data_IF_327216084903
#
_entry.id   IF_327216084903
#
_cell.length_a   1.000
_cell.length_b   1.000
_cell.length_c   1.000
_cell.angle_alpha   90.00
_cell.angle_beta   90.00
_cell.angle_gamma   90.00
#
_symmetry.space_group_name_H-M   'P 1'
#
loop_
_entity.id
_entity.type
_entity.pdbx_description
1 polymer ?
#
# COMPACT_ATOMS: atom_id res chain seq x y z
N UNK A 1 2.19 7.54 8.61
CA UNK A 1 3.09 7.24 9.79
C UNK A 1 3.00 5.40 9.24
N UNK A 2 2.60 4.55 8.82
CA UNK A 2 2.87 3.34 8.12
C UNK A 2 4.16 2.76 8.18
N UNK A 3 4.29 3.40 6.65
CA UNK A 3 5.87 3.48 6.25
C UNK A 3 6.61 3.87 6.66
N UNK A 4 6.90 4.70 7.58
CA UNK A 4 8.23 5.52 8.10
C UNK A 4 8.20 3.86 9.44
N UNK A 5 7.09 3.56 10.06
CA UNK A 5 7.35 2.50 10.89
C UNK A 5 7.52 0.98 10.41
N UNK A 6 7.22 0.65 9.08
CA UNK A 6 7.89 -0.29 8.85
C UNK A 6 9.30 0.33 8.42
N UNK A 7 9.48 0.95 7.52
CA UNK A 7 11.34 1.32 7.51
C UNK A 7 11.96 1.33 8.96
N UNK A 8 11.45 1.72 9.83
CA UNK A 8 12.03 1.25 11.34
C UNK A 8 12.09 -0.03 11.45
N UNK A 9 11.46 -0.67 11.24
CA UNK A 9 11.21 -2.19 11.93
C UNK A 9 12.42 -2.82 10.94
N UNK A 10 12.28 -3.27 9.50
CA UNK A 10 13.01 -3.48 8.67
C UNK A 10 14.85 -2.71 8.61
N UNK A 11 14.63 -1.15 9.18
CA UNK A 11 16.35 -1.41 8.87
C UNK A 11 16.77 -1.27 10.97
N UNK A 12 16.28 -1.91 11.53
CA UNK A 12 16.73 -2.64 12.90
C UNK A 12 17.98 -3.41 12.60
N UNK A 13 18.76 -3.36 13.56
CA UNK A 13 20.42 -3.59 13.29
C UNK A 13 20.62 -5.19 13.39
N UNK A 14 19.31 -6.22 14.02
CA UNK A 14 19.25 -7.26 14.29
C UNK A 14 18.31 -7.89 12.73
N UNK A 15 18.06 -6.86 11.55
CA UNK A 15 17.29 -7.67 10.60
C UNK A 15 17.96 -7.75 9.20
N UNK A 16 18.30 -8.84 8.92
CA UNK A 16 18.83 -8.84 7.55
C UNK A 16 17.54 -9.67 6.58
N UNK A 17 18.03 -8.92 5.06
CA UNK A 17 16.93 -9.13 3.93
C UNK A 17 18.08 -10.30 2.91
N UNK A 18 17.42 -10.71 2.23
CA UNK A 18 17.98 -11.51 0.62
C UNK A 18 17.48 -10.20 -0.40
N UNK A 19 17.03 -9.33 -0.40
CA UNK A 19 16.33 -8.42 -1.20
C UNK A 19 16.25 -7.24 -0.70
N UNK A 20 16.45 -6.27 -1.54
CA UNK A 20 16.67 -4.99 -1.22
C UNK A 20 15.23 -4.41 -0.77
N UNK A 21 14.53 -3.70 -0.11
CA UNK A 21 12.91 -3.34 0.16
C UNK A 21 13.55 -1.74 -0.11
N UNK A 22 12.73 -0.83 -0.64
CA UNK A 22 12.87 0.67 -0.85
C UNK A 22 11.73 1.43 -0.14
N UNK A 23 11.65 2.31 0.54
CA UNK A 23 10.22 2.99 1.31
C UNK A 23 10.44 4.26 0.42
N UNK A 24 9.45 4.77 -0.31
CA UNK A 24 9.19 6.49 -1.10
C UNK A 24 8.04 6.85 -0.49
N UNK A 25 8.68 8.03 -0.20
CA UNK A 25 7.31 8.61 0.50
C UNK A 25 7.03 10.01 -0.95
N UNK A 26 5.96 10.05 -1.68
CA UNK A 26 5.51 10.78 -2.98
C UNK A 26 5.13 11.84 -2.48
N UNK A 27 5.44 13.33 -3.23
CA UNK A 27 4.79 14.27 -3.17
C UNK A 27 3.89 14.72 -4.23
N UNK A 28 2.85 15.80 -4.16
CA UNK A 28 1.88 15.65 -4.86
C UNK A 28 1.32 14.77 -5.87
N UNK A 29 0.96 13.81 -4.74
CA UNK A 29 -0.11 13.19 -5.58
C UNK A 29 -1.71 13.67 -5.84
N UNK A 30 -2.19 14.09 -5.13
CA UNK A 30 -3.28 15.10 -5.09
C UNK A 30 -3.30 15.88 -6.50
N UNK A 31 -2.62 16.54 -7.23
CA UNK A 31 -2.38 16.91 -8.22
C UNK A 31 -2.48 15.89 -9.37
N UNK A 32 -2.56 14.65 -9.37
CA UNK A 32 -2.20 13.69 -10.61
C UNK A 32 -0.91 12.86 -10.44
N UNK A 33 -0.70 12.36 -9.16
CA UNK A 33 0.36 11.22 -8.71
C UNK A 33 1.72 11.45 -9.34
N UNK A 34 2.01 13.39 -9.48
CA UNK A 34 3.09 14.00 -10.27
C UNK A 34 4.44 13.34 -9.82
N UNK A 35 5.15 12.84 -8.31
CA UNK A 35 5.96 11.99 -7.77
C UNK A 35 6.20 11.04 -7.85
N UNK A 36 4.67 9.59 -8.24
CA UNK A 36 5.27 8.58 -8.66
C UNK A 36 5.13 8.56 -10.36
N UNK A 37 5.07 9.36 -11.02
CA UNK A 37 4.94 9.54 -12.61
C UNK A 37 6.56 10.38 -12.68
N UNK A 38 6.78 11.39 -12.31
CA UNK A 38 8.46 11.81 -12.53
C UNK A 38 9.48 10.69 -12.71
N UNK A 39 9.10 9.88 -11.07
CA UNK A 39 10.07 9.05 -10.72
C UNK A 39 9.95 7.77 -11.44
N UNK A 40 8.60 6.92 -11.95
CA UNK A 40 9.04 5.77 -13.43
C UNK A 40 9.93 6.75 -14.85
N UNK A 41 9.39 7.62 -15.10
CA UNK A 41 9.29 8.48 -16.31
C UNK A 41 11.09 8.42 -16.04
N UNK A 42 11.88 8.73 -15.05
CA UNK A 42 13.12 8.64 -14.83
C UNK A 42 14.18 7.72 -14.42
N UNK A 43 13.40 6.68 -13.74
CA UNK A 43 14.25 5.04 -13.29
C UNK A 43 13.94 3.65 -14.25
N UNK A 44 12.47 3.92 -14.29
CA UNK A 44 12.28 3.16 -15.12
C UNK A 44 13.26 2.13 -15.96
N UNK A 45 13.81 3.38 -17.08
CA UNK A 45 15.10 2.60 -18.34
C UNK A 45 16.31 2.61 -17.58
N UNK A 46 16.73 2.68 -16.35
CA UNK A 46 17.54 2.51 -15.83
C UNK A 46 17.51 1.08 -14.67
N UNK A 47 16.53 0.59 -14.66
CA UNK A 47 16.18 -0.91 -13.95
C UNK A 47 17.59 -1.49 -14.32
N UNK A 48 18.12 -2.25 -13.31
CA UNK A 48 19.80 -2.99 -13.68
C UNK A 48 20.38 -3.01 -14.47
N UNK A 49 20.44 -1.38 -15.11
CA UNK A 49 21.65 -0.64 -15.67
C UNK A 49 22.92 -0.60 -14.60
N UNK A 50 24.25 -1.70 -14.92
CA UNK A 50 25.34 -0.93 -13.98
C UNK A 50 25.85 0.04 -14.45
N UNK A 51 26.45 1.01 -13.37
CA UNK A 51 26.86 1.73 -13.85
C UNK A 51 27.87 2.41 -12.61
N UNK A 52 29.49 2.43 -13.01
CA UNK A 52 29.88 2.39 -14.30
C UNK A 52 29.86 0.43 -14.76
N UNK A 53 29.73 0.31 -16.00
CA UNK A 53 29.74 -0.94 -16.51
C UNK A 53 30.85 -2.15 -16.09
N UNK A 54 30.59 -3.02 -14.95
CA UNK A 54 31.40 -4.00 -14.57
C UNK A 54 31.60 -3.37 -13.02
N UNK A 55 31.28 -2.42 -12.41
CA UNK A 55 31.25 -1.93 -11.19
C UNK A 55 30.98 -2.98 -9.90
N UNK A 56 29.61 -3.69 -10.35
CA UNK A 56 28.84 -4.20 -9.52
C UNK A 56 27.71 -3.37 -8.60
N UNK A 57 27.35 -1.97 -9.26
CA UNK A 57 26.42 -0.81 -8.55
C UNK A 57 25.54 -0.65 -9.35
N UNK A 58 24.26 -0.87 -9.33
CA UNK A 58 22.86 -0.91 -10.23
C UNK A 58 22.07 0.46 -9.57
N UNK A 59 22.34 1.32 -9.72
CA UNK A 59 22.00 3.02 -9.24
C UNK A 59 20.44 2.89 -9.30
N UNK A 60 19.56 2.31 -10.03
CA UNK A 60 18.64 1.62 -9.92
C UNK A 60 18.47 -0.01 -10.48
N UNK A 61 17.98 -0.55 -9.32
CA UNK A 61 17.74 -1.97 -8.86
C UNK A 61 16.39 -2.47 -9.67
N UNK A 62 16.21 -3.62 -10.41
CA UNK A 62 15.32 -3.96 -10.77
C UNK A 62 14.22 -4.02 -9.80
N UNK A 63 12.69 -3.19 -10.07
CA UNK A 63 11.27 -3.75 -9.33
C UNK A 63 10.74 -4.84 -9.54
N UNK A 64 10.75 -5.70 -8.51
CA UNK A 64 9.91 -6.97 -8.32
C UNK A 64 8.57 -6.69 -7.75
N UNK A 65 8.13 -5.39 -7.53
CA UNK A 65 7.15 -5.43 -6.98
C UNK A 65 6.62 -3.88 -6.57
N UNK A 66 5.73 -3.47 -6.57
CA UNK A 66 5.21 -2.00 -6.17
C UNK A 66 4.11 -2.16 -4.98
N UNK A 67 4.16 -1.72 -3.69
CA UNK A 67 3.13 -1.91 -2.81
C UNK A 67 2.75 -0.61 -2.56
N UNK A 68 1.63 -0.09 -2.74
CA UNK A 68 1.53 1.72 -2.42
C UNK A 68 0.48 1.17 -1.06
N UNK A 69 0.41 2.28 -0.45
CA UNK A 69 -0.40 2.23 1.03
C UNK A 69 -1.03 4.00 0.65
N UNK A 70 -2.28 4.01 1.09
CA UNK A 70 -2.70 5.25 0.99
C UNK A 70 -4.36 5.43 1.25
N UNK A 71 -4.59 6.05 2.78
CA UNK A 71 -5.88 6.23 3.34
C UNK A 71 -6.19 4.83 3.91
N UNK A 72 -5.92 4.73 5.28
CA UNK A 72 -5.82 3.51 5.72
C UNK A 72 -6.30 3.61 7.50
N UNK A 73 -7.48 4.83 7.52
CA UNK A 73 -8.16 4.48 8.69
C UNK A 73 -9.31 4.57 9.29
N UNK A 74 -10.13 4.62 7.61
CA UNK A 74 -11.42 4.77 7.83
C UNK A 74 -12.35 3.53 7.18
N UNK A 75 -13.45 2.27 7.98
CA UNK A 75 -14.17 2.26 7.34
C UNK A 75 -15.28 1.74 8.11
N UNK A 76 -16.05 2.55 8.33
CA UNK A 76 -17.34 2.49 8.86
C UNK A 76 -18.34 2.41 8.16
N UNK A 77 -18.60 2.16 7.11
CA UNK A 77 -19.52 1.43 6.05
C UNK A 77 -20.31 2.76 5.27
N UNK A 78 -21.28 2.28 4.80
CA UNK A 78 -21.99 3.54 3.28
C UNK A 78 -22.41 4.45 4.67
N UNK A 79 -23.00 5.44 3.64
CA UNK A 79 -23.52 6.38 4.71
C UNK A 79 -25.24 6.00 4.61
N UNK A 80 -26.02 6.61 5.72
CA UNK A 80 -27.39 6.21 5.57
C UNK A 80 -28.22 6.66 4.50
N UNK A 81 -29.47 6.82 4.95
CA UNK A 81 -29.87 7.12 3.58
C UNK A 81 -30.29 8.81 4.31
N UNK A 82 -29.78 9.12 5.46
CA UNK A 82 -29.92 10.73 6.10
C UNK A 82 -28.53 11.73 5.82
N UNK A 83 -27.41 10.67 4.86
CA UNK A 83 -26.41 11.41 4.75
C UNK A 83 -25.41 11.14 6.24
N UNK A 84 -25.71 10.17 7.08
CA UNK A 84 -25.04 9.97 7.91
C UNK A 84 -24.28 9.04 8.06
N UNK A 85 -22.77 8.74 8.75
CA UNK A 85 -21.99 7.69 8.88
C UNK A 85 -21.92 6.65 10.33
N UNK A 86 -21.46 5.91 9.92
CA UNK A 86 -21.83 5.24 11.31
C UNK A 86 -20.22 6.01 12.20
N UNK A 87 -20.52 6.15 13.56
CA UNK A 87 -18.87 6.82 14.22
C UNK A 87 -17.69 5.77 14.55
N UNK A 88 -18.11 4.25 14.39
CA UNK A 88 -17.16 3.34 14.54
C UNK A 88 -16.86 2.47 13.49
N UNK A 89 -15.58 1.79 13.25
CA UNK A 89 -15.30 0.57 12.42
C UNK A 89 -17.04 -0.25 12.26
N UNK A 90 -17.12 -1.01 10.92
CA UNK A 90 -18.34 -1.71 10.75
C UNK A 90 -17.83 -3.16 11.54
N UNK A 91 -18.48 -3.78 11.38
CA UNK A 91 -17.98 -5.00 12.38
C UNK A 91 -17.26 -6.07 10.74
N UNK A 92 -17.65 -6.04 9.12
CA UNK A 92 -17.37 -6.13 8.74
C UNK A 92 -16.15 -5.42 7.83
N UNK A 93 -15.27 -4.63 8.48
CA UNK A 93 -14.19 -2.95 8.79
C UNK A 93 -13.34 -4.35 8.52
N UNK A 94 -12.69 -4.05 7.46
CA UNK A 94 -11.37 -4.33 5.98
C UNK A 94 -10.54 -3.62 5.84
N UNK A 95 -8.97 -3.97 5.50
CA UNK A 95 -7.93 -3.79 4.47
C UNK A 95 -8.33 -4.20 3.07
N UNK A 96 -8.84 -3.23 2.36
CA UNK A 96 -8.96 -3.24 0.93
C UNK A 96 -7.43 -3.24 0.26
N UNK A 97 -6.83 -4.62 -0.79
CA UNK A 97 -5.73 -4.77 -1.36
C UNK A 97 -6.50 -5.08 -2.72
N UNK A 98 -5.90 -3.66 -3.43
CA UNK A 98 -5.99 -3.06 -4.92
C UNK A 98 -5.15 -3.75 -6.00
N UNK A 99 -5.41 -4.55 -6.97
CA UNK A 99 -4.44 -4.57 -8.66
C UNK A 99 -5.45 -3.65 -9.51
N UNK A 100 -4.80 -3.55 -10.84
CA UNK A 100 -5.60 -3.19 -11.93
C UNK A 100 -5.61 -4.25 -12.93
N UNK A 101 -7.30 -4.77 -12.88
CA UNK A 101 -7.07 -5.95 -13.45
C UNK A 101 -7.13 -5.76 -15.47
N UNK A 102 -6.87 -4.73 -15.82
CA UNK A 102 -6.65 -4.14 -17.47
C UNK A 102 -5.01 -4.05 -17.44
N UNK A 103 -4.75 -3.70 -16.37
CA UNK A 103 -3.02 -3.66 -16.83
C UNK A 103 -2.13 -4.55 -17.46
N UNK A 104 -1.48 -4.35 -17.41
CA UNK A 104 -0.47 -5.33 -18.34
C UNK A 104 0.30 -6.70 -17.30
N UNK A 105 0.29 -5.80 -16.22
CA UNK A 105 0.52 -6.91 -14.67
C UNK A 105 -0.58 -7.65 -13.99
N UNK A 106 -1.59 -7.70 -14.93
CA UNK A 106 -2.94 -7.70 -13.98
C UNK A 106 -2.58 -9.08 -13.45
N UNK A 107 -1.93 -10.32 -13.62
CA UNK A 107 -1.66 -11.41 -13.08
C UNK A 107 -1.02 -11.67 -12.33
N UNK A 108 0.36 -11.29 -12.34
CA UNK A 108 1.08 -10.92 -11.17
C UNK A 108 0.68 -10.10 -10.39
N UNK A 109 0.07 -9.09 -10.68
CA UNK A 109 -0.81 -8.18 -9.88
C UNK A 109 -1.42 -8.95 -8.81
N UNK A 110 -2.68 -9.35 -9.38
CA UNK A 110 -3.53 -10.70 -8.61
C UNK A 110 -2.76 -11.54 -7.77
N UNK A 111 -1.47 -11.82 -8.36
CA UNK A 111 -0.62 -12.95 -7.46
C UNK A 111 -0.17 -12.22 -6.02
N UNK A 112 0.16 -11.04 -6.33
CA UNK A 112 0.81 -9.99 -5.26
C UNK A 112 0.04 -9.90 -4.11
N UNK A 113 -1.31 -9.72 -4.76
CA UNK A 113 -2.61 -9.33 -3.84
C UNK A 113 -3.00 -10.29 -2.97
N UNK A 114 -3.33 -11.82 -4.00
CA UNK A 114 -3.98 -12.97 -3.07
C UNK A 114 -2.34 -13.20 -1.97
N UNK A 115 -1.36 -12.99 -2.02
CA UNK A 115 -0.22 -13.30 -1.55
C UNK A 115 -0.44 -12.11 0.12
N UNK A 116 -0.55 -10.91 -0.13
CA UNK A 116 -0.52 -9.92 0.96
C UNK A 116 -1.91 -10.60 2.17
N UNK A 117 -3.00 -10.70 0.95
CA UNK A 117 -4.40 -11.44 1.62
C UNK A 117 -3.95 -12.47 2.59
N UNK A 118 -3.31 -13.42 1.92
CA UNK A 118 -2.25 -14.67 2.90
C UNK A 118 -1.93 -14.28 4.24
N UNK A 119 -1.30 -13.48 3.93
CA UNK A 119 0.11 -12.93 4.85
C UNK A 119 -0.38 -11.72 6.27
N UNK A 120 -2.16 -11.22 5.72
CA UNK A 120 -2.95 -10.83 6.51
C UNK A 120 -3.49 -11.49 7.38
N UNK A 121 -4.18 -12.72 6.85
CA UNK A 121 -4.54 -13.84 7.64
C UNK A 121 -4.21 -14.35 8.73
N UNK A 122 -2.76 -14.54 8.60
CA UNK A 122 -1.36 -15.11 9.41
C UNK A 122 -1.05 -14.26 10.09
N UNK A 123 -0.82 -13.57 9.88
CA UNK A 123 -0.39 -12.61 10.72
C UNK A 123 -0.56 -10.94 11.78
N UNK A 124 -1.89 -10.33 11.07
CA UNK A 124 -2.42 -9.59 11.15
C UNK A 124 -3.71 -9.78 12.65
N UNK A 125 -3.89 -9.28 13.57
CA UNK A 125 -4.60 -9.29 14.45
C UNK A 125 -6.09 -8.92 14.59
N UNK A 126 -6.35 -7.64 14.06
CA UNK A 126 -7.98 -7.13 14.20
C UNK A 126 -8.67 -7.12 13.35
N UNK A 127 -8.26 -6.76 12.02
CA UNK A 127 -9.29 -6.97 10.34
C UNK A 127 -8.65 -7.69 9.81
N UNK A 128 -9.68 -8.49 8.24
CA UNK A 128 -9.39 -9.06 7.45
C UNK A 128 -9.14 -8.06 6.30
N UNK A 129 -8.47 -9.06 4.59
CA UNK A 129 -8.00 -8.20 3.91
C UNK A 129 -9.13 -8.71 2.75
N UNK A 130 -9.27 -7.96 2.15
CA UNK A 130 -9.86 -8.35 0.87
C UNK A 130 -8.91 -7.84 -0.37
N UNK A 131 -9.60 -8.85 -1.73
CA UNK A 131 -8.93 -8.40 -2.61
C UNK A 131 -9.72 -7.72 -3.97
N UNK A 132 -9.55 -6.95 -4.37
CA UNK A 132 -10.32 -5.95 -5.34
C UNK A 132 -9.58 -5.75 -6.87
N UNK A 133 -10.52 -5.69 -7.95
CA UNK A 133 -9.54 -5.71 -9.42
C UNK A 133 -9.69 -4.18 -9.83
N UNK A 134 -9.79 -3.29 -9.29
CA UNK A 134 -10.18 -1.91 -9.76
C UNK A 134 -9.09 -0.86 -8.65
N UNK A 135 -8.15 -1.23 -8.90
CA UNK A 135 -6.85 0.11 -8.42
C UNK A 135 -7.24 0.94 -9.83
N UNK A 136 -7.24 2.13 -8.31
CA UNK A 136 -7.34 3.39 -9.33
C UNK A 136 -6.79 5.10 -8.46
N UNK A 137 -6.54 5.96 -9.11
CA UNK A 137 -6.42 7.02 -8.23
C UNK A 137 -5.28 7.17 -6.82
N UNK A 138 -3.93 6.42 -7.48
CA UNK A 138 -3.19 6.07 -6.57
C UNK A 138 -1.46 6.09 -7.30
N UNK A 139 -0.79 6.12 -6.30
CA UNK A 139 0.76 5.98 -6.96
C UNK A 139 1.08 4.81 -7.88
N UNK A 140 0.70 3.51 -7.00
CA UNK A 140 0.97 2.68 -7.88
C UNK A 140 0.67 2.55 -9.36
N UNK A 141 -0.51 3.35 -9.65
CA UNK A 141 -0.88 3.27 -11.04
C UNK A 141 0.42 3.55 -12.31
N UNK A 142 1.31 4.62 -11.72
CA UNK A 142 2.45 5.02 -13.45
C UNK A 142 3.22 3.25 -13.15
N UNK A 143 2.72 2.26 -12.61
CA UNK A 143 3.70 1.06 -12.06
C UNK A 143 2.86 -0.09 -13.08
N UNK A 144 1.51 -0.02 -12.70
CA UNK A 144 1.16 -1.17 -13.24
C UNK A 144 1.02 -1.64 -14.22
N UNK A 145 1.82 -1.11 -15.26
CA UNK A 145 1.95 -1.81 -16.53
C UNK A 145 3.73 -2.63 -16.76
N UNK A 146 4.26 -1.71 -15.66
CA UNK A 146 5.84 -2.26 -15.67
C UNK A 146 5.66 -3.52 -14.47
N UNK A 147 5.60 -3.44 -13.55
CA UNK A 147 5.93 -4.21 -12.26
C UNK A 147 4.50 -4.60 -11.62
N UNK A 148 4.51 -5.75 -11.07
CA UNK A 148 3.98 -6.20 -10.09
C UNK A 148 3.07 -5.37 -9.04
N UNK A 149 1.96 -4.66 -8.92
CA UNK A 149 1.41 -3.26 -8.44
C UNK A 149 0.25 -3.43 -7.67
N UNK A 150 0.10 -3.27 -6.20
CA UNK A 150 -0.94 -2.92 -5.76
C UNK A 150 -1.15 -2.01 -5.03
N UNK A 151 -2.47 -1.50 -4.31
CA UNK A 151 -2.99 -0.72 -3.10
C UNK A 151 -3.57 -1.09 -2.29
N UNK A 152 -2.79 -0.57 -0.89
CA UNK A 152 -3.36 -1.08 0.28
C UNK A 152 -4.27 0.03 0.60
N UNK A 153 -5.73 -0.25 1.07
CA UNK A 153 -6.83 1.38 1.58
C UNK A 153 -7.58 0.76 2.30
N UNK A 154 -7.99 1.68 3.34
CA UNK A 154 -9.19 1.94 4.03
C UNK A 154 -10.84 1.34 3.12
N UNK A 155 -10.62 1.56 2.19
CA UNK A 155 -12.20 1.60 1.67
C UNK A 155 -11.32 1.45 -0.25
N UNK A 156 -12.16 0.43 -0.99
CA UNK A 156 -11.72 0.51 -2.45
C UNK A 156 -12.71 1.80 -3.14
N UNK A 157 -11.43 2.61 -3.70
CA UNK A 157 -10.95 3.90 -4.45
C UNK A 157 -12.27 4.30 -5.26
N UNK A 158 -12.86 3.59 -5.68
CA UNK A 158 -13.91 3.68 -7.07
C UNK A 158 -14.94 3.54 -6.61
N UNK A 159 -15.54 2.51 -5.97
CA UNK A 159 -16.58 2.05 -5.61
C UNK A 159 -17.52 2.59 -4.29
N UNK A 160 -16.35 2.91 -2.83
CA UNK A 160 -16.55 3.08 -1.62
C UNK A 160 -16.28 4.66 -1.56
N UNK A 161 -15.22 4.91 -2.10
CA UNK A 161 -14.99 6.27 -1.61
C UNK A 161 -15.16 7.63 -2.35
N UNK A 162 -15.26 6.91 -3.86
CA UNK A 162 -16.15 7.24 -4.88
C UNK A 162 -17.88 8.00 -4.16
N UNK A 163 -18.31 7.21 -3.27
CA UNK A 163 -19.49 7.14 -2.94
C UNK A 163 -19.29 7.48 -1.76
N UNK A 164 -18.45 8.21 -1.48
CA UNK A 164 -18.52 9.33 0.30
C UNK A 164 -19.14 8.45 1.22
N UNK A 165 -18.10 7.02 1.21
CA UNK A 165 -17.98 5.87 2.51
C UNK A 165 -16.93 6.87 3.52
N UNK A 166 -16.06 7.68 3.16
CA UNK A 166 -15.19 8.33 3.88
C UNK A 166 -15.74 9.52 3.76
N UNK A 167 -16.67 10.48 4.79
CA UNK A 167 -16.32 11.98 5.02
C UNK A 167 -15.50 12.82 5.30
N UNK A 168 -14.49 12.33 5.72
CA UNK A 168 -13.35 13.10 5.57
C UNK A 168 -12.27 13.53 4.93
N UNK A 169 -12.80 12.63 3.66
CA UNK A 169 -12.03 12.68 2.16
C UNK A 169 -12.07 14.10 1.58
N UNK A 170 -10.76 14.41 1.46
CA UNK A 170 -10.52 16.02 0.65
C UNK A 170 -11.15 16.59 1.80
N UNK A 171 -11.90 16.74 3.05
CA UNK A 171 -11.85 17.65 3.77
C UNK A 171 -11.49 18.03 4.94
N UNK A 172 -11.20 19.45 5.31
CA UNK A 172 -10.88 19.63 6.75
C UNK A 172 -11.01 19.44 8.19
N UNK A 173 -11.57 18.07 7.91
CA UNK A 173 -11.79 17.33 9.05
C UNK A 173 -11.16 16.10 9.12
N UNK A 174 -10.44 16.04 8.08
CA UNK A 174 -9.05 14.97 7.72
C UNK A 174 -8.29 15.21 9.25
N UNK A 175 -8.44 15.35 10.34
CA UNK A 175 -7.26 15.63 11.39
C UNK A 175 -7.50 14.97 12.45
N UNK A 176 -5.94 14.59 13.43
CA UNK A 176 -6.06 13.42 14.08
C UNK A 176 -6.91 13.23 15.10
N UNK A 177 -7.86 14.37 15.64
CA UNK A 177 -8.50 14.52 17.03
C UNK A 177 -10.25 13.84 16.23
N UNK A 178 -10.39 13.70 14.78
CA UNK A 178 -11.85 12.89 14.00
C UNK A 178 -11.38 11.34 14.23
N UNK A 179 -10.22 10.72 14.38
CA UNK A 179 -9.95 9.31 14.22
C UNK A 179 -9.87 8.82 15.89
N UNK A 180 -10.51 7.93 16.25
CA UNK A 180 -10.93 7.04 17.53
C UNK A 180 -9.42 5.81 17.15
N UNK A 181 -9.61 5.05 18.38
CA UNK A 181 -8.08 4.02 18.65
C UNK A 181 -8.78 3.17 17.74
N UNK A 182 -9.44 2.55 17.14
CA UNK A 182 -9.90 1.35 16.59
C UNK A 182 -9.94 1.76 14.88
N UNK A 183 -9.57 2.96 14.42
CA UNK A 183 -9.39 3.85 13.27
C UNK A 183 -7.40 3.29 13.10
N UNK A 184 -6.94 3.86 14.47
CA UNK A 184 -5.51 3.74 14.02
C UNK A 184 -5.27 2.17 14.45
N UNK A 185 -6.29 1.52 15.06
CA UNK A 185 -5.98 0.07 14.66
C UNK A 185 -6.02 -0.82 13.64
N UNK A 186 -6.75 -0.33 12.52
CA UNK A 186 -7.15 -0.73 11.35
C UNK A 186 -5.59 -0.71 10.32
N UNK A 187 -5.13 0.86 10.77
CA UNK A 187 -3.81 1.41 10.29
C UNK A 187 -2.72 0.68 10.69
N UNK A 188 -2.46 0.49 11.68
CA UNK A 188 -2.11 -0.68 12.37
C UNK A 188 -2.11 -2.34 11.74
N UNK A 189 -3.43 -2.87 11.86
CA UNK A 189 -3.25 -4.41 11.01
C UNK A 189 -2.99 -4.46 9.40
N UNK A 190 -2.86 -2.93 9.04
CA UNK A 190 -2.73 -2.46 7.43
C UNK A 190 -0.67 -2.70 7.78
N UNK A 191 -0.56 -2.12 8.55
CA UNK A 191 1.02 -2.10 8.77
C UNK A 191 1.56 -3.80 9.32
N UNK A 192 0.97 -4.58 9.89
CA UNK A 192 1.34 -6.05 10.35
C UNK A 192 1.35 -6.82 8.99
N UNK A 193 0.06 -6.12 8.24
CA UNK A 193 -0.05 -6.92 6.81
C UNK A 193 1.04 -7.10 5.98
N UNK A 194 1.34 -6.19 5.89
CA UNK A 194 2.83 -5.40 5.10
C UNK A 194 4.00 -5.59 5.57
N UNK A 195 4.25 -5.79 6.89
CA UNK A 195 5.47 -6.15 7.44
C UNK A 195 5.42 -7.83 7.09
N UNK A 196 4.20 -8.35 7.44
CA UNK A 196 4.49 -9.92 6.99
C UNK A 196 4.50 -10.29 5.84
N UNK A 197 4.03 -9.82 4.50
CA UNK A 197 4.11 -9.96 3.47
C UNK A 197 5.44 -9.57 2.64
N UNK A 198 5.51 -8.49 2.90
CA UNK A 198 7.53 -7.79 2.77
C UNK A 198 8.40 -8.10 3.16
N UNK A 199 8.06 -8.80 4.46
CA UNK A 199 9.36 -9.75 4.82
C UNK A 199 9.52 -10.88 4.60
N UNK A 200 8.65 -11.76 4.34
CA UNK A 200 8.13 -13.01 3.40
C UNK A 200 9.10 -13.01 2.05
N UNK A 201 8.88 -11.52 1.50
CA UNK A 201 9.10 -10.90 -0.09
C UNK A 201 10.70 -10.97 -0.01
N UNK A 202 11.00 -10.23 1.06
CA UNK A 202 12.59 -9.57 0.91
C UNK A 202 13.33 -10.75 1.67
N UNK A 203 12.96 -12.30 1.79
CA UNK A 203 13.55 -12.80 2.50
C UNK A 203 14.37 -12.42 3.75
N UNK A 204 13.33 -11.68 4.96
CA UNK A 204 13.67 -11.28 5.47
C UNK A 204 13.99 -12.20 7.46
N UNK A 205 15.37 -12.07 7.68
CA UNK A 205 15.22 -12.92 9.05
C UNK A 205 15.97 -11.81 10.26
N UNK A 206 16.10 -12.69 10.87
CA UNK A 206 16.70 -12.24 12.49
C UNK A 206 18.15 -12.50 12.81
N UNK A 207 19.21 -11.54 12.79
CA UNK A 207 20.56 -12.12 13.45
C UNK A 207 20.21 -12.58 14.94
N UNK A 208 20.78 -13.31 15.15
CA UNK A 208 20.96 -13.80 16.50
C UNK A 208 22.16 -13.15 17.07
#
# INVERSE_FOLDING_TARGET
ALVMELARIFSAPDVQTERSIRFVLWNNEETGLNGARAYVEQRQALQGVEQPRGSGQYPEPRWLGMIQHDMMLWDHGAPRPDGTVSRDQRPEADVNIEFQSSSERASESMALAFFFKSANERYATDYPATVGPHMTNTDSTPFMDIVPAISLRENERGAQVGAGWDPNWHQPTDVWITYTDDDFRLGLNAAQTTLAAVGQLAGASLNR
#
